data_IF_887589264112
#
_entry.id   IF_887589264112
#
_cell.length_a   1.000
_cell.length_b   1.000
_cell.length_c   1.000
_cell.angle_alpha   90.00
_cell.angle_beta   90.00
_cell.angle_gamma   90.00
#
_symmetry.space_group_name_H-M   'P 1'
#
loop_
_entity.id
_entity.type
_entity.pdbx_description
1 polymer ?
#
# COMPACT_ATOMS: atom_id res chain seq x y z
N UNK A 1 3.05 18.10 -1.01
CA UNK A 1 4.26 17.94 -0.36
C UNK A 1 5.51 18.07 -2.16
N UNK A 2 5.18 17.66 -2.74
CA UNK A 2 5.26 17.86 -4.35
C UNK A 2 5.95 18.58 -4.82
N UNK A 3 4.48 19.65 -4.87
CA UNK A 3 4.42 20.57 -4.67
C UNK A 3 5.31 22.16 -4.20
N UNK A 4 6.10 21.33 -3.35
CA UNK A 4 6.79 22.40 -2.37
C UNK A 4 8.28 21.95 -2.86
N UNK A 5 8.02 21.12 -3.33
CA UNK A 5 10.02 21.04 -4.02
C UNK A 5 9.77 21.75 -5.75
N UNK A 6 8.85 21.33 -6.43
CA UNK A 6 8.53 21.89 -7.56
C UNK A 6 8.62 23.52 -7.18
N UNK A 7 8.61 24.54 -6.49
CA UNK A 7 8.53 26.05 -6.35
C UNK A 7 9.93 26.26 -5.66
N UNK A 8 10.63 25.49 -5.28
CA UNK A 8 11.72 25.07 -4.47
C UNK A 8 13.00 26.01 -5.76
N UNK A 9 13.77 27.46 -5.70
CA UNK A 9 14.98 27.81 -6.44
C UNK A 9 15.74 26.11 -6.58
N UNK A 10 16.80 26.32 -7.26
CA UNK A 10 17.30 25.22 -7.92
C UNK A 10 18.40 24.94 -6.84
N UNK A 11 19.11 26.14 -6.41
CA UNK A 11 20.20 25.78 -5.18
C UNK A 11 19.81 25.87 -3.98
N UNK A 12 18.28 25.57 -4.05
CA UNK A 12 17.77 25.27 -2.21
C UNK A 12 18.15 23.60 -1.96
N UNK A 13 19.04 24.20 -0.57
CA UNK A 13 19.43 22.17 -0.12
C UNK A 13 17.78 21.43 0.07
N UNK A 14 16.55 21.75 0.05
CA UNK A 14 15.21 21.28 -0.30
C UNK A 14 15.22 20.34 -1.55
N UNK A 15 15.90 21.04 -2.69
CA UNK A 15 16.02 20.45 -4.26
C UNK A 15 16.45 19.06 -3.84
N UNK A 16 17.58 19.03 -3.04
CA UNK A 16 18.24 17.77 -2.86
C UNK A 16 17.89 16.52 -2.19
N UNK A 17 16.21 17.16 -1.65
CA UNK A 17 15.85 16.24 -0.71
C UNK A 17 14.80 15.30 -1.04
N UNK A 18 15.37 13.78 -1.69
CA UNK A 18 14.04 13.29 -1.55
C UNK A 18 12.89 13.16 -0.77
N UNK A 19 11.77 13.59 -1.08
CA UNK A 19 10.70 13.36 0.00
C UNK A 19 9.95 11.87 -0.52
N UNK A 20 10.59 10.57 0.21
CA UNK A 20 10.51 9.71 0.00
C UNK A 20 8.87 9.20 1.19
N UNK A 21 8.86 10.57 2.16
CA UNK A 21 7.43 10.42 2.67
C UNK A 21 5.63 10.42 1.71
N UNK A 22 5.78 11.30 0.80
CA UNK A 22 4.81 11.04 0.03
C UNK A 22 4.22 9.69 -0.67
N UNK A 23 5.30 9.46 -1.44
CA UNK A 23 5.22 7.55 -1.94
C UNK A 23 4.78 6.56 -0.72
N UNK A 24 5.38 6.63 0.40
CA UNK A 24 4.69 5.51 1.30
C UNK A 24 3.48 5.87 1.54
N UNK A 25 2.95 6.94 2.16
CA UNK A 25 1.61 7.79 2.19
C UNK A 25 0.67 7.57 0.91
N UNK A 26 1.13 7.90 -0.37
CA UNK A 26 0.22 7.07 -1.33
C UNK A 26 0.31 5.73 -1.26
N UNK A 27 1.11 5.06 -1.30
CA UNK A 27 1.38 3.38 -1.50
C UNK A 27 -0.10 2.58 0.11
N UNK A 28 0.24 3.04 0.87
CA UNK A 28 -1.03 2.73 2.09
C UNK A 28 -2.52 3.38 1.61
N UNK A 29 -2.33 4.45 0.94
CA UNK A 29 -3.98 4.73 0.18
C UNK A 29 -4.18 4.25 -0.22
N UNK A 30 -3.04 3.81 -1.38
CA UNK A 30 -4.00 2.55 -2.81
C UNK A 30 -3.93 1.39 -2.04
N UNK A 31 -3.19 0.78 -1.14
CA UNK A 31 -3.80 -0.49 -1.04
C UNK A 31 -4.80 -0.96 0.15
N UNK A 32 -4.54 0.54 0.81
CA UNK A 32 -6.01 1.01 1.64
C UNK A 32 -7.20 0.69 0.92
N UNK A 33 -7.00 1.23 -0.48
CA UNK A 33 -8.65 1.80 -1.32
C UNK A 33 -9.12 0.20 -1.81
N UNK A 34 -7.84 -0.33 -2.27
CA UNK A 34 -7.72 -2.13 -2.69
C UNK A 34 -9.12 -2.48 -1.97
N UNK A 35 -8.43 -2.99 -0.32
CA UNK A 35 -8.54 -3.22 0.99
C UNK A 35 -10.08 -3.72 1.09
N UNK A 36 -10.56 -1.81 0.91
CA UNK A 36 -11.62 -1.67 1.43
C UNK A 36 -12.66 -2.16 0.08
N UNK A 37 -12.09 -1.89 -1.02
CA UNK A 37 -13.36 -2.30 -2.02
C UNK A 37 -13.37 -3.96 -2.17
N UNK A 38 -12.63 -4.77 -2.02
CA UNK A 38 -12.39 -6.04 -1.51
C UNK A 38 -13.33 -6.72 0.12
N UNK A 39 -13.46 -5.13 0.80
CA UNK A 39 -14.62 -5.40 1.92
C UNK A 39 -15.89 -6.23 1.49
N UNK A 40 -16.27 -7.18 2.31
CA UNK A 40 -17.28 -8.14 2.17
C UNK A 40 -16.94 -9.39 1.13
N UNK A 41 -16.16 -9.04 0.38
CA UNK A 41 -15.67 -10.31 -0.85
C UNK A 41 -15.19 -11.62 0.08
N UNK A 42 -15.28 -12.99 -0.48
CA UNK A 42 -14.39 -13.90 -0.01
C UNK A 42 -13.08 -14.06 -0.33
N UNK A 43 -12.38 -12.71 -0.69
CA UNK A 43 -11.05 -12.86 -0.91
C UNK A 43 -10.39 -12.62 0.55
N UNK A 44 -10.93 -11.66 1.00
CA UNK A 44 -10.73 -12.21 2.61
C UNK A 44 -9.82 -13.50 3.55
N UNK A 45 -11.06 -14.35 2.95
CA UNK A 45 -11.40 -15.45 3.38
C UNK A 45 -10.38 -16.44 2.92
N UNK A 46 -9.58 -16.14 1.81
CA UNK A 46 -8.55 -16.65 0.96
C UNK A 46 -7.52 -16.47 1.27
N UNK A 47 -7.29 -15.02 1.88
CA UNK A 47 -6.38 -14.72 2.19
C UNK A 47 -5.78 -15.19 3.73
N UNK A 48 -6.95 -15.63 4.35
CA UNK A 48 -6.66 -16.15 5.71
C UNK A 48 -6.43 -17.82 5.71
N UNK A 49 -6.65 -18.13 4.06
CA UNK A 49 -5.76 -19.25 3.89
C UNK A 49 -4.36 -19.64 4.30
N UNK A 50 -3.39 -18.79 3.79
CA UNK A 50 -2.37 -18.18 3.21
C UNK A 50 -1.48 -17.72 4.67
N UNK A 51 -2.44 -16.20 5.22
CA UNK A 51 -1.88 -15.73 6.64
C UNK A 51 -2.99 -15.79 7.73
N UNK A 52 -2.71 -15.87 8.84
CA UNK A 52 -2.80 -15.61 10.45
C UNK A 52 -4.42 -14.49 9.91
N UNK A 53 -5.65 -14.92 10.30
CA UNK A 53 -6.41 -13.34 10.70
C UNK A 53 -6.37 -12.54 10.89
N UNK A 54 -5.42 -12.31 11.95
CA UNK A 54 -4.85 -11.51 12.77
C UNK A 54 -3.94 -10.49 11.59
N UNK A 55 -2.91 -11.29 10.76
CA UNK A 55 -2.02 -10.71 9.73
C UNK A 55 -2.97 -10.26 8.88
N UNK A 56 -3.92 -10.57 8.29
CA UNK A 56 -5.00 -9.74 7.23
C UNK A 56 -5.94 -9.01 7.45
N UNK A 57 -6.12 -8.83 9.08
CA UNK A 57 -6.64 -7.43 10.08
C UNK A 57 -5.74 -6.41 9.43
N UNK A 58 -4.13 -7.06 10.09
CA UNK A 58 -3.31 -5.57 9.76
C UNK A 58 -2.53 -5.51 8.54
N UNK A 59 -3.07 -6.40 7.59
CA UNK A 59 -2.67 -5.71 6.05
C UNK A 59 -4.01 -4.91 5.74
N UNK A 60 -5.13 -5.13 5.57
CA UNK A 60 -6.78 -4.27 5.32
C UNK A 60 -6.16 -2.81 6.22
N UNK A 61 -5.75 -2.80 7.62
CA UNK A 61 -6.20 -1.73 8.47
C UNK A 61 -4.37 -0.69 7.87
N UNK A 62 -4.21 -1.05 6.62
CA UNK A 62 -2.40 -0.02 6.21
C UNK A 62 -1.13 -0.48 7.33
N UNK A 63 -1.61 -1.18 8.61
CA UNK A 63 -0.22 -1.64 9.42
C UNK A 63 0.80 -2.22 9.03
N UNK A 64 0.45 -3.34 8.40
CA UNK A 64 0.91 -4.23 7.15
C UNK A 64 1.49 -4.22 5.92
N UNK A 65 1.38 -3.20 5.23
CA UNK A 65 2.17 -3.08 3.87
C UNK A 65 2.89 -3.90 2.71
N UNK A 66 3.95 -4.42 3.44
CA UNK A 66 4.88 -4.64 3.04
C UNK A 66 4.07 -6.57 2.74
N UNK A 67 3.40 -6.55 3.56
CA UNK A 67 2.71 -8.23 3.60
C UNK A 67 1.59 -7.90 2.45
N UNK A 68 0.58 -7.35 2.90
CA UNK A 68 -0.58 -6.72 2.00
C UNK A 68 -0.08 -6.79 0.03
N UNK A 69 0.97 -6.09 0.22
CA UNK A 69 1.59 -6.04 -1.12
C UNK A 69 1.71 -7.62 -1.83
N UNK A 70 2.38 -8.10 -1.47
CA UNK A 70 2.77 -9.53 -1.62
C UNK A 70 1.86 -10.53 -1.59
N UNK A 71 0.56 -10.47 -0.59
CA UNK A 71 -0.71 -10.84 -0.85
C UNK A 71 -1.50 -10.54 -2.20
N UNK A 72 -1.76 -9.39 -2.60
CA UNK A 72 -2.10 -8.93 -3.46
C UNK A 72 -1.41 -9.49 -4.69
N UNK A 73 0.04 -9.69 -5.10
CA UNK A 73 0.25 -10.19 -5.90
C UNK A 73 0.30 -11.83 -5.83
N UNK A 74 -0.12 -12.39 -4.67
CA UNK A 74 -0.57 -14.15 -4.67
C UNK A 74 -2.27 -13.91 -5.28
N UNK A 75 -2.88 -13.11 -4.97
CA UNK A 75 -3.96 -13.12 -5.10
C UNK A 75 -4.03 -12.97 -7.18
N UNK A 76 -3.42 -12.09 -7.13
CA UNK A 76 -3.26 -11.59 -9.30
C UNK A 76 -2.68 -13.05 -9.92
N UNK A 77 -1.74 -13.81 -9.07
CA UNK A 77 -1.37 -15.22 -9.79
C UNK A 77 -2.23 -15.96 -9.32
N UNK A 78 -3.24 -15.89 -8.73
CA UNK A 78 -4.24 -17.30 -8.72
C UNK A 78 -5.33 -17.18 -9.10
N UNK A 79 -5.87 -15.37 -9.59
CA UNK A 79 -7.15 -15.44 -10.61
C UNK A 79 -6.43 -15.32 -12.12
N UNK A 80 -5.22 -15.07 -12.24
CA UNK A 80 -4.64 -15.39 -13.78
C UNK A 80 -4.40 -16.42 -14.30
N UNK A 81 -4.31 -17.24 -13.24
CA UNK A 81 -3.94 -18.81 -13.55
C UNK A 81 -5.46 -19.57 -14.33
#
# INVERSE_FOLDING_TARGET
AMNIIEDEPLKSPLKSVILRLGGFQLEMSFVGGISHLMEGSEITELLETVYAPNAVTHMTSRKAIARAVRAHFLLDTAFTL
#
